data_IF_438008487574
#
_entry.id   IF_438008487574
#
_cell.length_a   1.000
_cell.length_b   1.000
_cell.length_c   1.000
_cell.angle_alpha   90.00
_cell.angle_beta   90.00
_cell.angle_gamma   90.00
#
_symmetry.space_group_name_H-M   'P 1'
#
loop_
_entity.id
_entity.type
_entity.pdbx_description
1 polymer ?
#
# COMPACT_ATOMS: atom_id res chain seq x y z
N UNK A 1 2.38 -6.79 -22.65
CA UNK A 1 2.26 -5.90 -22.57
C UNK A 1 1.17 -5.32 -23.60
N UNK A 2 0.92 -4.22 -22.57
CA UNK A 2 -0.60 -3.49 -23.21
C UNK A 2 -0.72 -2.02 -22.37
N UNK A 3 -1.17 -1.38 -23.31
CA UNK A 3 -1.42 0.01 -22.75
C UNK A 3 -2.77 0.64 -21.73
N UNK A 4 -2.96 0.49 -20.22
CA UNK A 4 -4.14 0.70 -19.64
C UNK A 4 -4.75 1.86 -19.48
N UNK A 5 -5.93 2.26 -19.70
CA UNK A 5 -6.05 3.36 -18.99
C UNK A 5 -7.05 3.19 -17.77
N UNK A 6 -6.42 3.51 -16.63
CA UNK A 6 -7.11 3.63 -15.27
C UNK A 6 -7.49 5.26 -15.15
N UNK A 7 -9.22 4.89 -14.82
CA UNK A 7 -9.55 6.15 -14.32
C UNK A 7 -10.70 6.30 -13.09
N UNK A 8 -10.43 6.95 -12.30
CA UNK A 8 -10.77 6.98 -11.09
C UNK A 8 -9.94 8.63 -10.08
N UNK A 9 -11.44 9.19 -9.43
CA UNK A 9 -10.72 10.35 -8.81
C UNK A 9 -10.28 9.81 -7.65
N UNK A 10 -10.33 8.79 -7.10
CA UNK A 10 -9.36 8.26 -5.75
C UNK A 10 -7.70 7.85 -6.31
N UNK A 11 -7.10 8.48 -6.61
CA UNK A 11 -5.40 9.10 -6.52
C UNK A 11 -4.87 7.74 -5.84
N UNK A 12 -5.65 7.35 -4.85
CA UNK A 12 -4.68 6.63 -4.15
C UNK A 12 -4.95 4.97 -4.93
N UNK A 13 -6.10 4.68 -5.02
CA UNK A 13 -6.68 4.00 -5.66
C UNK A 13 -5.96 3.41 -7.46
N UNK A 14 -5.79 4.62 -8.07
CA UNK A 14 -5.38 4.85 -9.32
C UNK A 14 -3.73 4.39 -9.07
N UNK A 15 -3.19 5.23 -8.41
CA UNK A 15 -1.71 4.87 -8.01
C UNK A 15 -1.05 3.29 -7.40
N UNK A 16 -2.22 2.59 -7.09
CA UNK A 16 -2.11 1.24 -6.42
C UNK A 16 -2.31 0.43 -7.60
N UNK A 17 -3.46 0.64 -8.51
CA UNK A 17 -3.54 -0.33 -9.73
C UNK A 17 -2.34 -0.04 -10.81
N UNK A 18 -1.48 1.15 -10.75
CA UNK A 18 -0.85 1.65 -11.47
C UNK A 18 0.34 0.57 -10.74
N UNK A 19 0.29 0.58 -9.50
CA UNK A 19 1.92 -0.35 -9.29
C UNK A 19 1.85 -1.59 -9.25
N UNK A 20 0.34 -1.98 -9.61
CA UNK A 20 0.23 -3.78 -9.15
C UNK A 20 0.16 -3.72 -11.01
N UNK A 21 -0.30 -3.49 -11.74
CA UNK A 21 -0.79 -3.48 -13.17
C UNK A 21 1.05 -2.98 -13.84
N UNK A 22 1.70 -2.00 -13.44
CA UNK A 22 2.89 -2.26 -13.99
C UNK A 22 3.55 -3.25 -13.56
N UNK A 23 3.91 -3.80 -12.46
CA UNK A 23 4.77 -4.99 -11.99
C UNK A 23 4.05 -6.22 -12.53
N UNK A 24 2.81 -5.87 -13.68
CA UNK A 24 2.66 -7.22 -14.14
C UNK A 24 3.11 -6.82 -15.66
N UNK A 25 3.64 -6.03 -16.10
CA UNK A 25 4.24 -5.48 -17.34
C UNK A 25 2.99 -5.07 -18.58
N UNK A 26 2.40 -4.45 -18.29
CA UNK A 26 1.40 -3.53 -18.56
C UNK A 26 1.78 -1.87 -18.03
N UNK A 27 1.75 -1.09 -19.45
CA UNK A 27 1.69 0.68 -19.40
C UNK A 27 1.08 1.04 -19.05
N UNK A 28 0.59 1.64 -17.81
CA UNK A 28 -0.60 2.42 -16.89
C UNK A 28 -0.80 3.85 -16.75
N UNK A 29 -1.68 4.37 -17.46
CA UNK A 29 -2.09 5.87 -18.15
C UNK A 29 -3.26 5.65 -17.23
N UNK A 30 -3.02 6.66 -15.67
CA UNK A 30 -3.77 7.03 -14.87
C UNK A 30 -5.16 8.51 -15.08
N UNK A 31 -5.94 8.64 -15.04
CA UNK A 31 -6.87 10.35 -14.92
C UNK A 31 -7.88 9.78 -13.88
N UNK A 32 -7.77 11.38 -13.86
CA UNK A 32 -8.40 11.67 -12.29
C UNK A 32 -10.07 12.64 -12.26
N UNK A 33 -10.45 12.61 -13.53
CA UNK A 33 -11.99 12.93 -14.15
C UNK A 33 -12.28 12.49 -15.35
N UNK A 34 -13.42 12.67 -15.66
CA UNK A 34 -14.23 12.52 -16.83
C UNK A 34 -13.28 13.14 -18.03
N UNK A 35 -13.05 14.24 -18.34
CA UNK A 35 -12.44 15.37 -19.00
C UNK A 35 -11.24 14.89 -19.47
N UNK A 36 -10.27 14.27 -18.53
CA UNK A 36 -8.74 13.83 -18.73
C UNK A 36 -8.75 12.48 -19.06
N UNK A 37 -9.95 11.71 -18.69
CA UNK A 37 -10.15 10.67 -19.28
C UNK A 37 -10.28 10.32 -20.32
N UNK A 38 -10.46 11.29 -21.28
CA UNK A 38 -11.31 11.18 -23.26
C UNK A 38 -9.96 12.07 -23.40
N UNK A 39 -9.15 12.41 -22.47
CA UNK A 39 -8.11 13.27 -23.66
C UNK A 39 -7.11 11.97 -23.94
N UNK A 40 -6.85 11.21 -22.58
CA UNK A 40 -5.91 10.60 -22.42
C UNK A 40 -5.87 9.21 -23.31
N UNK A 41 -7.30 8.67 -23.27
CA UNK A 41 -8.13 7.75 -24.28
C UNK A 41 -7.60 7.92 -25.34
N UNK A 42 -8.34 9.25 -25.86
CA UNK A 42 -7.98 9.66 -27.67
C UNK A 42 -6.25 9.61 -27.95
N UNK A 43 -5.62 10.19 -26.71
CA UNK A 43 -4.26 10.09 -27.09
C UNK A 43 -3.10 8.55 -26.92
N UNK A 44 -3.23 8.11 -25.90
CA UNK A 44 -2.87 6.84 -26.18
C UNK A 44 -3.32 5.56 -26.59
N UNK A 45 -5.09 5.59 -27.11
CA UNK A 45 -5.73 4.33 -27.25
C UNK A 45 -5.56 3.03 -26.54
N UNK A 46 -5.89 2.86 -25.54
CA UNK A 46 -5.56 2.09 -24.80
C UNK A 46 -6.52 0.80 -24.91
N UNK A 47 -5.59 -0.31 -24.82
CA UNK A 47 -5.71 -1.65 -25.26
C UNK A 47 -7.51 -1.88 -24.13
N UNK A 48 -7.42 -1.54 -22.71
CA UNK A 48 -8.20 -1.67 -22.06
C UNK A 48 -8.30 -0.52 -20.49
N UNK A 49 -9.39 0.14 -20.60
CA UNK A 49 -9.96 0.79 -19.81
C UNK A 49 -10.68 0.53 -18.47
N UNK A 50 -10.34 0.47 -17.06
CA UNK A 50 -11.06 0.49 -15.85
C UNK A 50 -11.23 1.92 -15.45
N UNK A 51 -12.68 1.73 -15.16
CA UNK A 51 -13.55 3.27 -15.33
C UNK A 51 -14.31 3.26 -13.85
N UNK A 52 -14.49 4.11 -13.14
CA UNK A 52 -15.02 4.74 -12.08
C UNK A 52 -16.55 5.04 -12.41
N UNK A 53 -17.62 4.87 -12.39
CA UNK A 53 -18.58 5.44 -12.28
C UNK A 53 -19.55 6.97 -11.93
N UNK A 54 -18.49 7.22 -10.07
CA UNK A 54 -18.82 8.03 -9.66
C UNK A 54 -17.88 9.34 -9.22
N UNK A 55 -17.35 9.69 -10.01
CA UNK A 55 -16.60 10.90 -10.45
C UNK A 55 -17.32 12.33 -10.30
N UNK A 56 -16.68 13.23 -9.58
CA UNK A 56 -17.21 14.49 -9.87
C UNK A 56 -17.24 15.09 -11.20
N UNK A 57 -18.22 16.38 -11.39
CA UNK A 57 -18.29 17.05 -13.02
C UNK A 57 -19.26 15.79 -14.21
N UNK A 58 -18.29 15.18 -14.31
CA UNK A 58 -18.52 14.03 -15.46
C UNK A 58 -18.26 12.95 -14.71
N UNK A 59 -19.59 11.72 -14.97
CA UNK A 59 -20.01 10.49 -14.49
C UNK A 59 -18.90 9.47 -15.35
N UNK A 60 -19.22 8.28 -14.64
CA UNK A 60 -18.18 6.95 -15.66
C UNK A 60 -19.52 6.30 -16.66
N UNK A 61 -20.52 6.80 -16.63
CA UNK A 61 -21.28 6.51 -18.05
C UNK A 61 -21.53 7.60 -19.20
N UNK A 62 -21.31 8.30 -18.48
CA UNK A 62 -20.99 9.76 -19.69
C UNK A 62 -19.57 9.59 -20.15
N UNK A 63 -18.80 9.43 -19.81
CA UNK A 63 -17.19 9.33 -19.80
C UNK A 63 -17.64 7.70 -20.73
N UNK A 64 -18.23 6.67 -20.78
CA UNK A 64 -18.43 5.27 -20.98
C UNK A 64 -18.65 5.62 -22.37
N UNK A 65 -19.98 7.11 -22.43
CA UNK A 65 -20.89 6.71 -24.04
C UNK A 65 -19.65 7.53 -24.67
N UNK A 66 -19.07 8.56 -23.95
CA UNK A 66 -18.17 9.59 -24.93
C UNK A 66 -17.21 8.01 -25.87
N UNK A 67 -16.67 7.49 -24.75
CA UNK A 67 -15.71 6.04 -24.95
C UNK A 67 -16.19 5.90 -26.37
N UNK A 68 -17.56 5.30 -26.12
CA UNK A 68 -17.76 4.34 -27.58
C UNK A 68 -18.36 5.37 -29.07
N UNK A 69 -18.12 6.60 -28.85
CA UNK A 69 -18.15 7.36 -29.66
C UNK A 69 -16.99 7.58 -30.12
N UNK A 70 -16.01 7.15 -29.67
CA UNK A 70 -14.77 7.26 -30.15
C UNK A 70 -14.26 5.88 -30.48
N UNK A 71 -14.32 4.85 -30.06
CA UNK A 71 -14.25 3.60 -30.30
C UNK A 71 -15.39 2.79 -29.87
N UNK A 72 -16.22 2.09 -30.56
CA UNK A 72 -17.56 1.58 -30.26
C UNK A 72 -16.85 0.23 -29.82
N UNK A 73 -16.06 -0.60 -29.80
CA UNK A 73 -15.59 -1.54 -30.15
C UNK A 73 -14.62 -1.58 -28.22
N UNK A 74 -14.19 -0.88 -28.29
CA UNK A 74 -13.10 0.07 -26.89
C UNK A 74 -13.29 -1.03 -26.00
N UNK A 75 -12.38 -1.86 -24.80
CA UNK A 75 -12.49 -2.39 -23.71
C UNK A 75 -12.55 -2.02 -22.57
N UNK A 76 -13.57 -1.82 -21.69
CA UNK A 76 -14.22 -1.40 -20.41
C UNK A 76 -14.55 -1.83 -19.93
N UNK A 77 -14.14 -1.97 -18.64
CA UNK A 77 -14.53 -2.77 -17.22
C UNK A 77 -15.08 -1.61 -16.26
N UNK A 78 -15.93 -1.65 -15.38
CA UNK A 78 -16.42 -0.70 -14.87
C UNK A 78 -16.15 -1.33 -13.43
N UNK A 79 -15.46 -0.49 -12.33
CA UNK A 79 -14.80 -0.53 -11.16
C UNK A 79 -15.74 0.72 -9.90
N UNK A 80 -16.34 0.06 -9.42
CA UNK A 80 -16.96 1.07 -8.66
C UNK A 80 -17.52 0.48 -7.35
N UNK A 81 -17.35 0.99 -6.18
CA UNK A 81 -17.13 1.20 -4.69
C UNK A 81 -19.11 1.45 -4.23
N UNK A 82 -19.99 1.63 -5.24
CA UNK A 82 -21.30 1.75 -4.65
C UNK A 82 -21.66 2.09 -6.61
N UNK A 83 -22.50 0.45 -7.01
CA UNK A 83 -23.62 0.76 -8.26
C UNK A 83 -24.68 1.23 -7.75
N UNK A 84 -25.75 1.27 -8.32
CA UNK A 84 -27.27 0.95 -7.86
C UNK A 84 -27.15 0.10 -9.01
N UNK A 85 -28.31 -0.99 -8.92
CA UNK A 85 -29.06 -1.53 -9.77
C UNK A 85 -29.10 -1.43 -11.58
N UNK A 86 -29.40 -0.01 -11.26
CA UNK A 86 -29.90 1.46 -12.70
C UNK A 86 -28.55 1.28 -13.35
N UNK A 87 -27.47 1.96 -12.51
CA UNK A 87 -26.18 2.41 -13.45
C UNK A 87 -25.65 0.81 -13.73
N UNK A 88 -25.73 -0.05 -12.96
CA UNK A 88 -24.93 -1.46 -13.77
C UNK A 88 -25.98 -1.73 -14.69
N UNK A 89 -27.22 -1.81 -14.82
CA UNK A 89 -27.71 -1.87 -16.39
C UNK A 89 -27.44 -1.44 -17.08
N UNK A 90 -27.20 -0.08 -16.97
CA UNK A 90 -27.18 1.13 -18.07
C UNK A 90 -25.48 1.05 -18.82
N UNK A 91 -24.52 0.55 -17.55
CA UNK A 91 -23.26 0.27 -17.95
C UNK A 91 -23.50 -1.29 -19.19
N UNK A 92 -24.17 -1.90 -18.43
CA UNK A 92 -24.22 -3.26 -19.62
C UNK A 92 -24.57 -2.50 -20.77
N UNK A 93 -25.69 -2.21 -20.82
CA UNK A 93 -26.33 -1.93 -22.21
C UNK A 93 -25.34 -0.91 -23.03
N UNK A 94 -24.33 -0.36 -22.14
CA UNK A 94 -23.36 0.16 -23.41
C UNK A 94 -22.61 -0.87 -23.43
N UNK A 95 -22.32 -1.66 -23.32
CA UNK A 95 -21.19 -2.65 -23.80
C UNK A 95 -19.92 -2.87 -23.05
N UNK A 96 -20.27 -2.74 -21.65
CA UNK A 96 -18.86 -3.05 -21.07
C UNK A 96 -18.46 -4.42 -20.78
N UNK A 97 -17.14 -4.87 -21.12
CA UNK A 97 -16.45 -5.76 -20.57
C UNK A 97 -16.76 -6.91 -19.30
N UNK A 98 -16.86 -5.98 -18.39
CA UNK A 98 -17.37 -6.06 -16.69
C UNK A 98 -17.88 -5.20 -15.95
N UNK A 99 -18.08 -5.94 -15.08
CA UNK A 99 -18.33 -4.15 -14.06
C UNK A 99 -18.09 -5.41 -12.65
N UNK A 100 -17.60 -4.76 -11.71
CA UNK A 100 -16.97 -5.73 -10.41
C UNK A 100 -17.12 -4.05 -9.48
N UNK A 101 -16.68 -4.28 -7.70
CA UNK A 101 -16.85 -3.71 -7.24
C UNK A 101 -15.49 -3.35 -7.08
N UNK A 102 -15.00 -2.30 -6.51
CA UNK A 102 -13.91 -2.04 -6.03
C UNK A 102 -13.11 -2.85 -4.54
N UNK A 103 -14.49 -3.20 -3.36
CA UNK A 103 -13.71 -4.02 -2.70
C UNK A 103 -13.57 -5.49 -2.70
N UNK A 104 -13.57 -5.50 -4.01
CA UNK A 104 -13.19 -7.32 -4.17
C UNK A 104 -11.55 -7.01 -4.36
N UNK A 105 -10.96 -8.32 -3.96
CA UNK A 105 -9.74 -8.21 -4.26
C UNK A 105 -8.69 -7.73 -5.12
N UNK A 106 -7.94 -7.06 -5.44
CA UNK A 106 -6.76 -6.92 -6.58
C UNK A 106 -6.65 -7.51 -7.39
N UNK A 107 -6.67 -8.83 -6.98
CA UNK A 107 -6.10 -10.40 -7.58
C UNK A 107 -7.15 -10.81 -8.53
N UNK A 108 -8.88 -10.50 -8.22
CA UNK A 108 -10.04 -10.84 -8.45
C UNK A 108 -10.10 -9.80 -9.79
N UNK A 109 -10.16 -8.52 -9.44
CA UNK A 109 -9.84 -7.13 -10.67
C UNK A 109 -9.01 -7.81 -12.09
N UNK A 110 -7.57 -7.68 -11.96
CA UNK A 110 -6.64 -8.29 -12.31
C UNK A 110 -6.94 -9.31 -13.30
N UNK A 111 -7.46 -10.70 -12.82
CA UNK A 111 -7.53 -11.66 -13.25
C UNK A 111 -9.27 -11.75 -14.19
N UNK A 112 -9.94 -10.55 -14.05
CA UNK A 112 -11.33 -10.76 -14.76
C UNK A 112 -10.46 -9.62 -16.36
N UNK A 113 -9.92 -8.60 -15.55
CA UNK A 113 -9.05 -7.77 -16.83
C UNK A 113 -8.13 -8.65 -18.10
N UNK A 114 -7.72 -9.55 -17.16
CA UNK A 114 -6.81 -10.37 -18.02
C UNK A 114 -7.50 -10.90 -19.18
N UNK A 115 -8.54 -11.78 -18.95
CA UNK A 115 -9.23 -12.48 -19.88
C UNK A 115 -9.82 -12.00 -20.89
N UNK A 116 -9.44 -10.54 -20.59
CA UNK A 116 -10.14 -9.44 -22.43
C UNK A 116 -9.12 -9.03 -22.62
N UNK A 117 -7.59 -9.34 -22.32
CA UNK A 117 -6.37 -9.07 -22.83
C UNK A 117 -5.73 -10.10 -23.45
N UNK A 118 -5.19 -10.02 -24.68
CA UNK A 118 -4.60 -11.39 -25.35
C UNK A 118 -3.40 -11.74 -24.68
N UNK A 119 -3.14 -13.13 -24.42
CA UNK A 119 -1.90 -13.26 -23.82
C UNK A 119 -1.29 -13.08 -24.17
N UNK A 120 -0.35 -12.17 -23.15
CA UNK A 120 0.70 -11.72 -23.17
C UNK A 120 1.80 -12.91 -22.90
N UNK A 121 2.50 -13.60 -23.97
CA UNK A 121 3.78 -14.34 -24.07
C UNK A 121 4.45 -13.68 -23.22
N UNK A 122 4.85 -14.34 -22.15
CA UNK A 122 5.79 -14.71 -21.53
C UNK A 122 7.02 -15.09 -21.80
N UNK A 123 8.24 -14.37 -22.33
CA UNK A 123 9.37 -14.90 -22.91
C UNK A 123 9.93 -15.51 -21.74
N UNK A 124 9.70 -17.10 -21.52
CA UNK A 124 10.80 -17.63 -20.45
C UNK A 124 11.96 -17.56 -21.43
N UNK A 125 12.87 -16.80 -21.08
CA UNK A 125 14.21 -17.03 -21.35
C UNK A 125 14.73 -18.84 -21.41
N UNK A 126 14.69 -19.68 -22.17
CA UNK A 126 15.61 -20.53 -21.68
C UNK A 126 17.11 -20.85 -20.67
N UNK A 127 17.08 -20.99 -20.24
CA UNK A 127 18.19 -21.12 -19.19
C UNK A 127 19.35 -21.29 -20.04
N UNK A 128 20.64 -20.19 -20.26
CA UNK A 128 21.76 -20.36 -20.99
C UNK A 128 22.11 -21.92 -20.32
N UNK A 129 22.80 -22.39 -21.74
CA UNK A 129 23.54 -23.56 -22.08
C UNK A 129 25.06 -23.17 -20.54
N UNK A 130 25.75 -24.19 -20.20
CA UNK A 130 26.80 -23.50 -19.27
C UNK A 130 28.13 -22.95 -20.50
N UNK A 131 29.16 -22.60 -20.15
CA UNK A 131 29.58 -21.78 -20.93
C UNK A 131 30.76 -23.05 -20.99
N UNK A 132 31.06 -22.85 -22.52
CA UNK A 132 31.71 -23.85 -23.03
C UNK A 132 32.96 -23.65 -22.59
N UNK A 133 33.60 -24.62 -21.86
CA UNK A 133 35.73 -23.79 -21.41
C UNK A 133 36.39 -24.44 -22.81
N UNK A 134 36.76 -23.21 -23.04
CA UNK A 134 37.63 -23.13 -24.83
C UNK A 134 39.20 -22.98 -23.80
N UNK A 135 39.55 -23.84 -23.83
CA UNK A 135 40.80 -24.39 -24.03
C UNK A 135 42.06 -23.24 -24.38
N UNK A 136 42.90 -23.32 -23.63
CA UNK A 136 43.77 -22.01 -23.95
C UNK A 136 44.95 -22.60 -24.32
N UNK A 137 46.11 -21.86 -25.42
CA UNK A 137 47.56 -22.70 -26.18
C UNK A 137 48.44 -22.90 -24.82
N UNK A 138 49.18 -24.48 -25.28
CA UNK A 138 50.36 -24.28 -24.70
C UNK A 138 51.58 -23.05 -24.64
N UNK A 139 52.43 -23.18 -23.38
CA UNK A 139 53.56 -22.10 -23.03
C UNK A 139 54.96 -22.62 -24.09
N UNK A 140 55.91 -21.92 -24.45
CA UNK A 140 56.93 -22.58 -24.65
C UNK A 140 58.18 -22.81 -24.12
N UNK A 141 58.88 -23.04 -24.37
CA UNK A 141 60.09 -24.22 -23.57
C UNK A 141 61.72 -23.52 -23.25
N UNK A 142 62.10 -23.39 -22.00
CA UNK A 142 63.30 -23.64 -21.98
C UNK A 142 64.13 -22.24 -21.13
N UNK A 143 65.15 -21.87 -20.29
CA UNK A 143 66.15 -22.89 -19.92
C UNK A 143 66.57 -22.39 -18.35
N UNK A 144 67.37 -23.48 -17.46
CA UNK A 144 67.84 -23.64 -16.37
C UNK A 144 68.26 -23.09 -15.12
N UNK A 145 68.60 -23.56 -14.30
CA UNK A 145 68.90 -23.51 -12.53
C UNK A 145 70.49 -23.25 -12.35
N UNK A 146 70.78 -22.80 -11.41
CA UNK A 146 70.64 -23.34 -10.34
C UNK A 146 70.22 -23.07 -8.74
N UNK A 147 69.97 -23.71 -7.61
CA UNK A 147 69.91 -23.31 -6.26
C UNK A 147 71.50 -23.71 -5.08
N UNK A 148 71.71 -24.40 -4.02
CA UNK A 148 70.50 -23.87 -2.79
C UNK A 148 71.31 -23.19 -1.69
N UNK A 149 71.27 -23.57 -0.14
CA UNK A 149 70.30 -24.15 0.45
C UNK A 149 69.63 -23.88 1.79
N UNK A 150 68.76 -24.16 2.17
CA UNK A 150 68.53 -25.42 3.96
C UNK A 150 68.30 -23.76 4.85
N UNK A 151 67.24 -23.66 5.91
CA UNK A 151 66.80 -24.96 7.18
C UNK A 151 65.69 -24.50 7.41
N UNK A 152 65.22 -25.41 8.33
CA UNK A 152 63.77 -25.73 9.17
C UNK A 152 64.29 -25.41 10.49
N UNK A 153 63.33 -25.57 11.92
CA UNK A 153 61.94 -25.49 11.89
C UNK A 153 61.36 -25.30 13.66
N UNK A 154 60.38 -25.41 13.73
CA UNK A 154 59.64 -25.63 15.49
C UNK A 154 59.88 -24.42 16.27
N UNK A 155 58.68 -24.79 17.35
CA UNK A 155 57.80 -24.97 17.88
C UNK A 155 57.40 -24.42 19.07
N UNK A 156 55.87 -24.88 20.00
CA UNK A 156 55.77 -24.51 21.12
C UNK A 156 54.69 -23.12 21.39
N UNK A 157 54.02 -22.92 22.16
CA UNK A 157 52.94 -23.91 22.48
C UNK A 157 52.29 -22.92 23.62
N UNK A 158 50.47 -23.73 23.68
CA UNK A 158 49.60 -22.71 24.88
C UNK A 158 50.33 -23.29 26.02
N UNK A 159 49.18 -22.79 27.54
CA UNK A 159 48.17 -23.20 27.77
C UNK A 159 47.04 -22.56 28.29
N UNK A 160 45.74 -22.83 28.46
CA UNK A 160 44.74 -22.68 29.14
C UNK A 160 44.61 -22.30 30.65
N UNK A 161 43.20 -21.99 31.16
CA UNK A 161 42.62 -22.49 32.46
C UNK A 161 41.39 -21.70 32.67
N UNK A 162 40.48 -22.50 32.99
CA UNK A 162 38.85 -23.03 34.10
C UNK A 162 38.58 -21.12 34.25
N UNK A 163 37.20 -21.62 34.32
CA UNK A 163 36.21 -22.56 34.97
C UNK A 163 35.64 -21.81 36.44
N UNK A 164 34.18 -21.63 36.23
CA UNK A 164 33.40 -22.20 37.38
C UNK A 164 32.07 -21.30 37.43
N UNK A 165 30.73 -21.87 38.02
CA UNK A 165 29.62 -21.78 38.42
C UNK A 165 29.16 -22.81 39.24
N UNK A 166 28.49 -22.33 40.43
CA UNK A 166 27.01 -23.09 40.35
C UNK A 166 25.47 -21.86 41.12
N UNK A 167 24.63 -22.42 41.21
CA UNK A 167 23.25 -21.45 41.95
C UNK A 167 23.09 -21.58 43.14
N UNK A 168 22.24 -21.40 43.99
CA UNK A 168 20.77 -20.89 43.60
C UNK A 168 20.36 -20.50 45.27
N UNK A 169 18.95 -19.39 44.91
CA UNK A 169 18.12 -19.39 45.52
C UNK A 169 17.32 -18.12 46.70
N UNK A 170 15.95 -18.25 46.64
CA UNK A 170 14.86 -17.91 47.51
C UNK A 170 14.02 -16.51 47.26
N UNK A 171 13.12 -17.39 46.51
CA UNK A 171 11.29 -16.24 46.21
C UNK A 171 10.92 -15.60 47.36
N UNK A 172 10.41 -14.39 47.26
CA UNK A 172 8.96 -13.72 47.46
C UNK A 172 8.77 -12.28 48.67
N UNK A 173 8.04 -11.62 48.47
CA UNK A 173 6.69 -11.62 47.63
C UNK A 173 5.72 -10.30 46.93
N UNK A 174 4.75 -10.29 46.07
CA UNK A 174 4.03 -9.30 45.35
C UNK A 174 3.76 -7.86 45.96
N UNK A 175 3.59 -7.29 45.26
CA UNK A 175 2.55 -5.75 45.88
C UNK A 175 1.74 -5.28 44.55
N UNK A 176 0.65 -5.38 44.54
CA UNK A 176 -0.25 -5.29 43.66
C UNK A 176 -0.51 -3.89 42.74
N UNK A 177 -0.15 -3.85 41.33
CA UNK A 177 -1.31 -3.24 40.52
C UNK A 177 -1.24 -1.59 40.19
N UNK A 178 -0.21 -1.05 40.03
CA UNK A 178 -0.44 0.31 39.70
C UNK A 178 -1.14 0.07 37.79
N UNK A 179 -2.47 1.09 37.74
CA UNK A 179 -2.24 1.03 36.26
C UNK A 179 -1.03 1.03 35.71
N UNK A 180 -0.98 -0.11 34.33
CA UNK A 180 0.27 -0.11 33.83
C UNK A 180 -0.02 0.65 32.59
N UNK A 181 1.21 1.69 33.00
CA UNK A 181 1.18 3.02 31.77
C UNK A 181 1.18 2.26 30.65
N UNK A 182 0.31 2.67 29.39
CA UNK A 182 0.42 1.97 27.96
C UNK A 182 1.55 2.49 27.54
N UNK A 183 3.01 1.99 27.24
CA UNK A 183 4.01 2.52 26.37
C UNK A 183 4.24 3.30 24.98
N UNK A 184 4.11 4.68 25.50
CA UNK A 184 4.38 5.60 24.32
C UNK A 184 5.37 5.36 23.53
N UNK A 185 4.70 5.02 21.92
CA UNK A 185 5.35 4.80 20.66
C UNK A 185 5.48 6.03 19.96
N UNK A 186 6.54 5.64 19.09
CA UNK A 186 7.17 6.69 18.02
C UNK A 186 6.01 6.15 16.98
N UNK A 187 5.25 5.08 16.64
CA UNK A 187 4.23 4.50 15.46
C UNK A 187 2.76 5.45 15.68
N UNK A 188 2.85 5.56 14.23
CA UNK A 188 1.12 6.38 13.88
C UNK A 188 0.48 5.16 13.52
N UNK A 189 -0.75 5.17 13.88
CA UNK A 189 -1.96 3.73 13.47
C UNK A 189 -2.53 4.63 12.40
N UNK A 190 -2.71 3.99 11.31
CA UNK A 190 -3.21 4.22 10.23
C UNK A 190 -4.51 3.34 10.13
N UNK A 191 -5.95 3.68 10.50
CA UNK A 191 -6.62 3.00 10.36
C UNK A 191 -7.76 2.91 8.47
N UNK A 192 -7.57 1.90 8.20
CA UNK A 192 -8.19 2.01 6.72
C UNK A 192 -8.68 0.55 6.82
N UNK A 193 -10.31 0.08 5.74
CA UNK A 193 -10.74 -0.79 5.92
C UNK A 193 -10.53 -1.54 4.78
N UNK A 194 -10.45 -1.15 3.07
CA UNK A 194 -9.48 -1.84 2.20
C UNK A 194 -8.20 -2.11 2.46
N UNK A 195 -8.05 -3.73 2.41
CA UNK A 195 -6.76 -4.15 2.78
C UNK A 195 -5.56 -3.84 1.97
N UNK A 196 -5.92 -3.54 0.99
CA UNK A 196 -5.07 -3.34 -0.41
C UNK A 196 -4.88 -1.56 -0.56
N UNK A 197 -5.55 -0.25 -0.22
CA UNK A 197 -5.27 0.44 0.03
C UNK A 197 -4.51 0.79 0.97
N UNK A 198 -4.77 0.36 2.26
CA UNK A 198 -4.09 0.63 3.62
C UNK A 198 -2.67 -0.19 3.32
N UNK A 199 -2.67 -1.12 2.99
CA UNK A 199 -1.15 -1.67 3.07
C UNK A 199 -0.51 -1.04 1.91
N UNK A 200 -0.93 -0.46 0.48
CA UNK A 200 -0.22 0.67 -0.22
C UNK A 200 0.14 1.99 0.50
N UNK A 201 -0.86 2.32 1.39
CA UNK A 201 -0.63 3.77 2.26
C UNK A 201 0.56 3.33 3.27
N UNK A 202 0.56 2.48 3.84
CA UNK A 202 1.63 1.74 4.97
C UNK A 202 3.02 1.36 4.53
N UNK A 203 2.82 1.26 2.84
CA UNK A 203 3.78 0.77 2.27
C UNK A 203 4.45 2.35 1.49
N UNK A 204 3.99 3.55 1.52
CA UNK A 204 4.36 5.20 0.67
C UNK A 204 4.43 5.56 1.81
N UNK A 205 4.15 5.22 2.91
CA UNK A 205 4.47 6.46 4.48
C UNK A 205 5.74 5.78 5.18
N UNK A 206 5.64 4.21 4.80
CA UNK A 206 7.17 4.00 5.78
C UNK A 206 8.75 4.14 4.71
N UNK A 207 8.28 4.16 3.32
CA UNK A 207 9.37 4.62 2.15
C UNK A 207 9.83 6.14 2.49
N UNK A 208 8.78 7.40 3.55
CA UNK A 208 9.26 8.37 3.39
C UNK A 208 9.54 8.00 5.14
N UNK A 209 10.34 7.16 5.99
CA UNK A 209 10.80 7.08 6.83
C UNK A 209 9.52 7.13 8.43
N UNK A 210 7.88 7.20 7.97
CA UNK A 210 6.88 6.82 9.25
C UNK A 210 7.09 5.95 9.83
N UNK A 211 7.19 5.62 10.99
CA UNK A 211 6.74 4.27 11.55
C UNK A 211 5.65 4.24 11.35
N UNK A 212 4.46 3.10 10.23
CA UNK A 212 2.86 3.07 10.44
C UNK A 212 2.49 1.79 10.67
N UNK A 213 1.91 1.63 11.88
CA UNK A 213 1.24 0.37 12.03
C UNK A 213 -0.24 0.35 11.26
N UNK A 214 -1.09 -0.40 10.78
CA UNK A 214 -2.31 -0.76 9.99
C UNK A 214 -3.32 -1.65 11.20
N UNK A 215 -4.77 -1.22 11.11
CA UNK A 215 -5.83 -1.45 11.63
C UNK A 215 -7.07 -1.41 10.59
N UNK A 216 -7.39 -2.70 10.49
CA UNK A 216 -8.82 -3.04 9.47
C UNK A 216 -9.72 -2.25 9.64
N UNK A 217 -10.26 -2.59 11.31
CA UNK A 217 -11.47 -2.07 11.66
C UNK A 217 -11.42 -1.06 12.70
N UNK A 218 -12.34 -0.51 13.29
CA UNK A 218 -12.59 -0.05 14.97
C UNK A 218 -12.28 -1.13 15.84
N UNK A 219 -12.67 -2.24 16.23
CA UNK A 219 -11.83 -2.98 17.44
C UNK A 219 -10.50 -3.52 17.04
N UNK A 220 -9.94 -3.10 15.86
CA UNK A 220 -8.53 -3.75 16.11
C UNK A 220 -7.67 -2.43 16.57
N UNK A 221 -8.09 -1.33 16.18
CA UNK A 221 -7.46 -0.34 15.98
C UNK A 221 -7.96 0.50 17.68
N UNK A 222 -8.73 -0.09 18.06
CA UNK A 222 -9.18 0.23 20.09
C UNK A 222 -8.27 -0.28 20.53
N UNK A 223 -8.12 -2.48 20.14
CA UNK A 223 -7.17 -3.03 21.15
C UNK A 223 -5.86 -3.01 20.62
N UNK A 224 -5.16 -1.98 19.66
CA UNK A 224 -4.09 -1.35 19.65
C UNK A 224 -3.73 -0.59 20.34
N UNK A 225 -4.35 0.23 20.52
CA UNK A 225 -4.05 1.58 21.22
C UNK A 225 -4.48 0.99 22.89
N UNK A 226 -4.96 -0.01 23.13
CA UNK A 226 -5.17 -0.19 24.21
C UNK A 226 -3.65 -1.16 24.69
N UNK A 227 -2.95 -1.52 24.01
CA UNK A 227 -1.04 -1.88 24.25
C UNK A 227 -0.52 -1.20 23.82
N UNK A 228 -0.13 -0.10 23.21
CA UNK A 228 0.56 0.39 22.21
C UNK A 228 0.07 2.03 22.53
N UNK A 229 0.42 3.01 23.18
CA UNK A 229 0.16 4.61 22.49
C UNK A 229 0.55 5.23 21.27
N UNK A 230 -0.44 5.10 19.83
CA UNK A 230 0.01 5.71 19.17
C UNK A 230 0.16 7.61 19.18
N UNK A 231 1.47 7.67 18.43
CA UNK A 231 1.64 9.06 18.60
C UNK A 231 0.43 9.75 17.86
N UNK A 232 0.14 9.20 16.51
CA UNK A 232 -0.84 9.97 16.04
C UNK A 232 -1.80 8.83 15.38
N UNK A 233 -3.10 9.09 15.18
CA UNK A 233 -4.13 7.99 14.53
C UNK A 233 -4.24 9.04 13.01
N UNK A 234 -4.62 8.15 12.26
CA UNK A 234 -4.79 8.69 10.97
C UNK A 234 -6.40 7.57 10.73
N UNK A 235 -7.41 8.16 10.82
CA UNK A 235 -8.34 7.48 10.67
C UNK A 235 -9.31 7.72 9.56
N UNK A 236 -9.83 6.39 9.10
CA UNK A 236 -11.32 6.95 7.94
C UNK A 236 -12.40 6.52 8.30
N UNK A 237 -13.24 7.44 8.09
CA UNK A 237 -14.78 7.37 8.98
C UNK A 237 -15.61 6.26 8.25
N UNK A 238 -15.30 5.92 7.01
CA UNK A 238 -16.15 4.97 6.45
C UNK A 238 -15.58 3.83 6.91
N UNK A 239 -15.66 3.39 8.22
CA UNK A 239 -15.33 1.82 8.39
C UNK A 239 -16.18 1.24 8.20
N UNK A 240 -16.12 -0.58 8.56
CA UNK A 240 -16.87 -1.58 8.49
C UNK A 240 -17.37 -2.05 9.68
N UNK A 241 -18.40 -2.19 10.38
CA UNK A 241 -18.93 -2.44 11.85
C UNK A 241 -18.94 -1.31 12.43
N UNK A 242 -17.73 -0.66 13.14
CA UNK A 242 -17.38 0.40 14.22
C UNK A 242 -17.34 1.14 13.36
N UNK A 243 -18.10 2.53 12.81
CA UNK A 243 -17.66 3.63 12.41
C UNK A 243 -16.84 4.60 12.98
N UNK A 244 -16.21 5.45 11.86
CA UNK A 244 -15.19 6.19 12.66
C UNK A 244 -15.29 7.22 13.73
N UNK A 245 -16.96 8.09 13.73
CA UNK A 245 -17.06 8.73 14.63
C UNK A 245 -16.84 7.80 16.30
N UNK A 246 -17.48 7.12 16.24
CA UNK A 246 -17.72 5.56 17.40
C UNK A 246 -16.15 5.34 17.83
N UNK A 247 -15.28 5.39 16.76
CA UNK A 247 -13.73 4.79 17.25
C UNK A 247 -13.33 6.52 18.00
N UNK A 248 -13.98 7.57 17.35
CA UNK A 248 -13.75 8.79 18.30
C UNK A 248 -13.92 8.89 19.04
N UNK A 249 -15.09 8.36 19.14
CA UNK A 249 -16.36 8.92 20.80
C UNK A 249 -15.09 7.67 21.81
N UNK A 250 -14.89 7.03 21.55
CA UNK A 250 -14.21 5.75 22.71
C UNK A 250 -12.74 6.15 22.72
N UNK A 251 -11.77 6.54 21.98
CA UNK A 251 -10.37 6.85 22.35
C UNK A 251 -10.86 8.09 23.21
N UNK A 252 -12.01 9.34 22.74
CA UNK A 252 -11.92 10.31 23.69
C UNK A 252 -12.40 9.64 25.28
N UNK A 253 -13.21 9.32 25.21
CA UNK A 253 -13.76 8.41 26.26
C UNK A 253 -12.15 7.38 27.46
N UNK A 254 -11.43 6.92 26.64
CA UNK A 254 -10.07 6.22 26.82
C UNK A 254 -8.96 7.61 27.56
N UNK A 255 -9.46 8.86 27.03
CA UNK A 255 -8.19 9.74 26.91
C UNK A 255 -7.21 9.98 26.52
N UNK A 256 -7.58 9.62 25.12
CA UNK A 256 -6.16 9.87 24.16
C UNK A 256 -5.88 10.83 23.72
N UNK A 257 -4.55 11.42 24.08
CA UNK A 257 -4.01 12.50 23.52
C UNK A 257 -2.88 12.94 22.85
N UNK A 258 -2.91 11.61 22.00
CA UNK A 258 -2.48 11.53 20.59
C UNK A 258 -3.24 12.52 19.35
N UNK A 259 -2.58 12.69 18.71
CA UNK A 259 -3.26 13.30 17.33
C UNK A 259 -4.41 12.95 16.77
N UNK A 260 -5.03 12.86 16.15
CA UNK A 260 -6.14 12.32 15.33
C UNK A 260 -6.86 12.90 14.12
N UNK A 261 -5.92 12.87 12.63
CA UNK A 261 -6.18 13.25 11.43
C UNK A 261 -7.43 12.37 10.99
N UNK A 262 -8.28 12.63 10.07
CA UNK A 262 -9.58 12.74 10.04
C UNK A 262 -9.78 12.20 8.32
N UNK A 263 -10.51 11.13 7.76
CA UNK A 263 -10.18 10.76 6.16
C UNK A 263 -11.53 11.06 6.12
N UNK A 264 -12.33 12.02 5.72
CA UNK A 264 -13.81 12.00 5.66
C UNK A 264 -14.28 12.41 4.06
N UNK A 265 -15.56 11.32 3.75
CA UNK A 265 -15.93 11.68 2.62
C UNK A 265 -16.73 13.34 2.29
N UNK A 266 -16.29 14.30 1.50
CA UNK A 266 -16.69 15.10 1.00
C UNK A 266 -18.10 15.85 1.40
N UNK A 267 -19.30 14.50 1.28
CA UNK A 267 -20.76 15.06 1.45
C UNK A 267 -21.32 14.87 2.38
N UNK A 268 -20.64 14.97 3.76
CA UNK A 268 -20.75 14.59 5.52
C UNK A 268 -20.74 15.70 6.34
N UNK A 269 -21.36 16.84 5.57
CA UNK A 269 -21.40 17.77 7.06
C UNK A 269 -21.25 18.11 8.36
N UNK A 270 -22.31 16.96 8.32
CA UNK A 270 -22.56 16.59 10.12
C UNK A 270 -21.08 15.94 10.74
N UNK A 271 -20.61 14.91 9.82
CA UNK A 271 -19.19 13.98 10.59
C UNK A 271 -18.39 15.04 10.50
N UNK A 272 -18.46 15.88 9.43
CA UNK A 272 -17.44 17.00 9.38
C UNK A 272 -16.81 18.03 10.71
N UNK A 273 -18.12 18.37 10.92
CA UNK A 273 -18.25 19.60 12.39
C UNK A 273 -18.06 18.53 13.53
N UNK A 274 -18.73 17.67 13.61
CA UNK A 274 -18.35 17.05 15.15
C UNK A 274 -16.86 16.41 15.10
N UNK A 275 -16.56 15.99 13.87
CA UNK A 275 -14.79 15.80 14.37
C UNK A 275 -14.12 16.56 14.68
N UNK A 276 -14.57 18.28 14.42
CA UNK A 276 -13.92 19.32 14.52
C UNK A 276 -14.01 19.67 16.01
N UNK A 277 -15.16 19.28 16.22
CA UNK A 277 -15.91 19.45 18.02
C UNK A 277 -15.16 17.95 18.66
N UNK A 278 -14.60 17.10 18.48
CA UNK A 278 -14.01 16.17 19.01
C UNK A 278 -12.29 16.46 19.35
N UNK A 279 -11.91 17.70 18.50
CA UNK A 279 -10.76 18.02 18.32
C UNK A 279 -9.55 17.21 17.72
N UNK A 280 -10.06 16.88 16.51
CA UNK A 280 -9.50 16.00 15.29
C UNK A 280 -8.37 16.92 15.01
N UNK A 281 -6.95 16.66 15.02
CA UNK A 281 -5.89 17.91 14.35
C UNK A 281 -5.94 18.13 12.94
N UNK A 282 -6.21 17.62 12.03
CA UNK A 282 -6.81 17.70 10.87
C UNK A 282 -7.41 17.15 10.36
N UNK A 283 -8.19 17.25 9.04
CA UNK A 283 -9.23 16.82 8.01
C UNK A 283 -9.02 16.37 6.62
N UNK A 284 -8.83 15.21 5.74
CA UNK A 284 -8.21 15.32 4.93
C UNK A 284 -9.98 14.73 4.17
N UNK A 285 -10.57 15.51 3.27
CA UNK A 285 -11.51 14.88 2.53
C UNK A 285 -11.00 13.93 1.46
N UNK A 286 -11.73 12.86 1.39
CA UNK A 286 -11.74 12.02 0.59
C UNK A 286 -12.02 12.62 -1.41
N UNK A 287 -11.65 12.30 -2.18
CA UNK A 287 -10.71 11.12 -2.12
C UNK A 287 -9.70 11.91 -1.59
N UNK A 288 -8.18 10.49 -1.12
CA UNK A 288 -7.43 10.97 -0.28
C UNK A 288 -6.22 10.86 -1.46
N UNK A 289 -5.04 11.78 -1.32
CA UNK A 289 -3.95 11.76 -2.35
C UNK A 289 -3.03 11.54 -1.16
N UNK A 290 -2.41 10.65 -1.55
CA UNK A 290 -1.24 10.07 -0.76
C UNK A 290 0.04 11.01 -0.18
N UNK A 291 0.63 12.38 -1.19
CA UNK A 291 1.36 13.07 -0.50
C UNK A 291 0.96 14.13 0.06
N UNK A 292 -0.34 14.54 0.37
CA UNK A 292 -1.24 15.13 1.08
C UNK A 292 -1.44 14.49 2.29
N UNK A 293 -1.77 13.72 2.59
CA UNK A 293 -1.44 13.14 3.73
C UNK A 293 -0.05 12.56 4.56
N UNK A 294 0.66 12.53 3.59
CA UNK A 294 2.47 12.33 4.07
C UNK A 294 2.54 14.16 4.68
N UNK A 295 1.92 14.59 4.19
CA UNK A 295 2.44 16.28 4.65
C UNK A 295 1.47 16.18 5.97
N UNK A 296 0.25 16.32 5.76
CA UNK A 296 -0.69 16.45 7.16
C UNK A 296 0.00 15.48 8.29
N UNK A 297 0.51 14.50 7.61
CA UNK A 297 0.85 13.68 8.52
C UNK A 297 2.00 14.24 10.08
N UNK A 298 3.22 14.80 8.84
CA UNK A 298 4.85 15.54 9.47
C UNK A 298 4.18 16.65 9.86
N UNK A 299 3.22 17.54 9.57
CA UNK A 299 2.75 18.80 10.04
C UNK A 299 2.04 18.99 11.75
N UNK A 300 1.13 17.69 11.78
CA UNK A 300 0.71 17.42 12.85
C UNK A 300 1.78 16.55 13.58
N UNK A 301 2.87 16.22 13.47
CA UNK A 301 3.53 15.47 14.06
C UNK A 301 4.86 16.59 14.91
N UNK A 302 4.67 17.48 13.85
CA UNK A 302 5.74 18.87 14.52
C UNK A 302 4.80 19.79 15.34
N UNK A 303 3.54 19.94 15.63
CA UNK A 303 3.15 21.00 16.18
C UNK A 303 2.50 19.78 17.43
N UNK A 304 2.38 18.54 17.86
CA UNK A 304 2.71 17.90 18.92
C UNK A 304 3.95 17.83 19.35
N UNK A 305 5.10 18.65 19.22
CA UNK A 305 5.99 18.77 19.98
C UNK A 305 6.31 19.95 20.67
N UNK A 306 5.23 20.90 20.86
CA UNK A 306 5.12 21.67 21.72
C UNK A 306 4.03 21.90 22.87
#
# INVERSE_FOLDING_TARGET
MATILVVDDERVFCDLLKTVLGSHGHEVVTAYNGREALDLFSQHHPQFTLLDLRMPEMNGIEVLRKIRTIDADAAVMILSAWGSDALEKQARQLGVTDFLSKTLALDTIITSMQRFLPPTTQVVTPPSPPPVQTKSPPPSVQEKSPAPPVEKPKERSAPSEQATSPSPSVEKPKEKNAPSKVPETDCILLIESNADVSNYLKQFLTKRGLDIEAAHDGSAALQFVNKAMPRLIVLNMDLTGMGGLAVMRELRAKKYTGGIIMLCSAEDETSLNLAIDMGSVDILGKPVDPERLALAIQVSLLLAKG
#
